data_IF_649476490892
#
_entry.id   IF_649476490892
#
_cell.length_a   1.000
_cell.length_b   1.000
_cell.length_c   1.000
_cell.angle_alpha   90.00
_cell.angle_beta   90.00
_cell.angle_gamma   90.00
#
_symmetry.space_group_name_H-M   'P 1'
#
loop_
_entity.id
_entity.type
_entity.pdbx_description
1 polymer ?
#
# COMPACT_ATOMS: atom_id res chain seq x y z
N UNK A 1 -30.71 -25.09 34.65
CA UNK A 1 -30.48 -23.50 33.48
C UNK A 1 -29.11 -23.75 32.98
N UNK A 2 -28.75 -24.04 32.39
CA UNK A 2 -28.03 -23.81 31.56
C UNK A 2 -27.87 -22.27 30.75
N UNK A 3 -26.72 -21.46 31.04
CA UNK A 3 -26.54 -20.39 30.28
C UNK A 3 -25.64 -20.50 28.48
N UNK A 4 -26.21 -20.37 27.84
CA UNK A 4 -25.44 -20.44 26.80
C UNK A 4 -24.63 -19.05 26.38
N UNK A 5 -23.67 -19.30 25.89
CA UNK A 5 -22.71 -17.86 25.71
C UNK A 5 -22.49 -17.80 24.44
N UNK A 6 -22.92 -16.90 24.18
CA UNK A 6 -22.81 -16.75 22.31
C UNK A 6 -21.59 -15.74 22.26
N UNK A 7 -20.35 -16.10 21.98
CA UNK A 7 -19.42 -15.87 21.09
C UNK A 7 -19.66 -14.86 20.09
N UNK A 8 -19.48 -13.51 19.94
CA UNK A 8 -19.30 -12.93 18.51
C UNK A 8 -18.54 -12.77 18.17
N UNK A 9 -17.60 -13.48 17.09
CA UNK A 9 -16.59 -13.92 16.37
C UNK A 9 -16.61 -12.52 15.41
N UNK A 10 -16.17 -11.16 15.70
CA UNK A 10 -15.92 -10.10 14.76
C UNK A 10 -14.51 -10.60 14.11
N UNK A 11 -14.81 -11.19 12.93
CA UNK A 11 -13.78 -11.21 11.61
C UNK A 11 -13.44 -9.90 11.16
N UNK A 12 -12.32 -9.47 10.90
CA UNK A 12 -11.56 -8.53 10.29
C UNK A 12 -10.99 -8.52 9.25
N UNK A 13 -11.55 -8.25 8.26
CA UNK A 13 -11.35 -9.25 6.85
C UNK A 13 -10.66 -7.86 5.88
N UNK A 14 -9.35 -8.02 6.34
CA UNK A 14 -8.09 -7.70 5.37
C UNK A 14 -8.27 -7.28 4.04
N UNK A 15 -8.83 -6.64 3.05
CA UNK A 15 -8.67 -7.01 2.00
C UNK A 15 -7.61 -6.10 1.47
N UNK A 16 -6.36 -6.99 1.00
CA UNK A 16 -6.16 -6.15 -0.26
C UNK A 16 -5.26 -5.86 -1.20
N UNK A 17 -3.99 -5.34 -0.41
CA UNK A 17 -2.78 -4.96 -1.03
C UNK A 17 -2.04 -6.31 -1.56
N UNK A 18 -2.45 -6.94 -1.34
CA UNK A 18 -2.27 -8.20 -1.78
C UNK A 18 -2.40 -8.53 -3.58
N UNK A 19 -1.37 -7.74 -4.27
CA UNK A 19 -0.28 -8.12 -5.49
C UNK A 19 0.27 -9.48 -5.71
N UNK A 20 -1.20 -10.66 -5.48
CA UNK A 20 -0.22 -11.52 -5.77
C UNK A 20 -1.11 -12.76 -5.27
N UNK A 21 -1.60 -13.92 -5.97
CA UNK A 21 -1.90 -15.40 -5.56
C UNK A 21 -2.87 -15.44 -4.35
N UNK A 22 -4.15 -16.08 -4.78
CA UNK A 22 -5.29 -16.62 -4.22
C UNK A 22 -4.79 -17.53 -3.03
N UNK A 23 -6.52 -17.31 -2.04
CA UNK A 23 -6.89 -18.42 -1.70
C UNK A 23 -6.25 -18.21 -0.20
N UNK A 24 -6.32 -17.48 0.93
CA UNK A 24 -6.33 -18.24 2.36
C UNK A 24 -7.30 -17.68 3.50
N UNK A 25 -7.75 -18.36 4.24
CA UNK A 25 -8.48 -18.33 5.17
C UNK A 25 -7.81 -17.43 6.92
N UNK A 26 -8.15 -16.88 7.67
CA UNK A 26 -8.17 -16.07 8.57
C UNK A 26 -7.15 -16.18 9.41
N UNK A 27 -6.39 -15.42 9.18
CA UNK A 27 -4.84 -15.10 10.08
C UNK A 27 -5.38 -14.52 11.22
N UNK A 28 -5.38 -15.81 12.72
CA UNK A 28 -5.64 -14.83 13.99
C UNK A 28 -4.22 -13.65 14.77
N UNK A 29 -4.94 -12.43 14.35
CA UNK A 29 -4.06 -11.41 14.91
C UNK A 29 -3.67 -11.38 16.21
N UNK A 30 -3.08 -12.40 17.03
CA UNK A 30 -2.49 -12.59 18.18
C UNK A 30 -0.70 -12.88 18.53
N UNK A 31 -0.19 -11.81 17.51
CA UNK A 31 1.36 -11.89 17.80
C UNK A 31 1.53 -10.48 18.08
N UNK A 32 1.22 -9.51 19.34
CA UNK A 32 1.76 -8.35 19.31
C UNK A 32 3.12 -8.46 20.26
N UNK A 33 3.85 -9.79 20.65
CA UNK A 33 5.04 -9.61 21.28
C UNK A 33 6.53 -9.82 20.54
N UNK A 34 6.51 -8.98 19.50
CA UNK A 34 7.57 -9.31 18.65
C UNK A 34 8.12 -8.29 17.60
N UNK A 35 7.37 -7.31 17.80
CA UNK A 35 7.50 -5.93 16.52
C UNK A 35 7.82 -4.38 17.59
N UNK A 36 7.10 -4.72 18.67
CA UNK A 36 7.64 -3.53 19.62
C UNK A 36 9.34 -3.42 19.73
N UNK A 37 9.71 -4.66 19.87
CA UNK A 37 11.05 -4.70 20.28
C UNK A 37 12.56 -4.33 19.82
N UNK A 38 11.75 -4.98 17.91
CA UNK A 38 12.70 -4.07 16.55
C UNK A 38 12.86 -2.91 16.54
N UNK A 39 13.16 -1.85 17.38
CA UNK A 39 13.22 -0.79 17.15
C UNK A 39 13.14 0.03 16.07
N UNK A 40 11.92 0.68 15.81
CA UNK A 40 11.23 1.15 14.78
C UNK A 40 12.10 2.43 14.78
N UNK A 41 12.85 3.18 15.99
CA UNK A 41 14.20 4.07 15.82
C UNK A 41 14.85 4.03 14.52
N UNK A 42 15.45 3.15 13.81
CA UNK A 42 16.11 2.69 12.68
C UNK A 42 15.52 2.87 11.52
N UNK A 43 13.96 2.92 11.88
CA UNK A 43 13.51 3.16 10.17
C UNK A 43 12.60 4.40 10.52
N UNK A 44 12.40 5.09 11.32
CA UNK A 44 12.42 6.54 11.39
C UNK A 44 13.46 7.15 11.73
N UNK A 45 14.46 7.11 12.05
CA UNK A 45 15.87 8.02 12.11
C UNK A 45 16.45 7.82 10.61
N UNK A 46 16.15 6.88 9.77
CA UNK A 46 16.42 6.78 8.53
C UNK A 46 14.93 7.82 7.29
N UNK A 47 14.22 8.21 8.00
CA UNK A 47 13.20 9.23 7.08
C UNK A 47 14.48 10.53 7.83
N UNK A 48 15.24 10.27 6.77
CA UNK A 48 15.66 11.80 6.52
C UNK A 48 14.62 12.63 6.22
N UNK A 49 15.24 14.11 7.17
CA UNK A 49 14.34 14.53 6.58
C UNK A 49 14.46 15.37 5.13
N UNK A 50 13.74 15.08 4.15
CA UNK A 50 13.12 15.51 3.09
C UNK A 50 12.76 16.47 3.67
N UNK A 51 13.37 17.89 3.47
CA UNK A 51 12.80 18.98 3.90
C UNK A 51 11.29 19.29 3.69
N UNK A 52 10.59 19.53 4.70
CA UNK A 52 9.37 19.83 4.53
C UNK A 52 8.67 20.61 3.35
N UNK A 53 8.53 20.21 2.41
CA UNK A 53 8.00 21.19 1.18
C UNK A 53 6.46 20.97 0.97
N UNK A 54 5.97 21.86 2.45
CA UNK A 54 4.69 22.11 1.79
C UNK A 54 4.45 22.42 0.52
N UNK A 55 4.20 21.10 -0.74
CA UNK A 55 3.81 21.18 -1.55
C UNK A 55 2.33 21.65 -2.23
N UNK A 56 1.43 22.70 -1.70
CA UNK A 56 0.34 23.43 -1.59
C UNK A 56 0.05 22.63 -3.31
N UNK A 57 -1.00 22.34 -3.25
CA UNK A 57 -2.12 21.48 -4.01
C UNK A 57 -1.36 20.53 -5.25
N UNK A 58 -2.78 19.74 -4.93
CA UNK A 58 -2.75 18.18 -5.85
C UNK A 58 -3.29 19.07 -7.39
N UNK A 59 -1.99 19.01 -8.21
CA UNK A 59 -2.43 18.95 -10.11
C UNK A 59 -3.17 17.97 -10.66
N UNK A 60 -3.44 16.76 -9.62
CA UNK A 60 -4.31 15.71 -10.27
C UNK A 60 -6.06 16.62 -10.10
N UNK A 61 -6.60 16.65 -11.48
CA UNK A 61 -7.98 17.29 -11.49
C UNK A 61 -8.38 16.01 -11.99
N UNK A 62 -9.68 15.50 -11.05
CA UNK A 62 -10.99 14.89 -11.39
C UNK A 62 -12.16 15.30 -11.04
N UNK A 63 -13.35 15.26 -11.87
CA UNK A 63 -14.63 15.86 -10.93
C UNK A 63 -15.13 14.86 -10.08
N UNK A 64 -14.78 13.84 -9.97
CA UNK A 64 -15.76 12.39 -9.16
C UNK A 64 -14.67 12.53 -7.69
N UNK A 65 -13.41 12.77 -7.93
CA UNK A 65 -12.29 12.85 -6.91
C UNK A 65 -12.27 13.74 -5.83
N UNK A 66 -12.14 13.50 -4.54
CA UNK A 66 -11.43 14.41 -3.59
C UNK A 66 -10.15 14.49 -3.75
N UNK A 67 -9.18 15.34 -4.39
CA UNK A 67 -7.89 15.32 -4.59
C UNK A 67 -7.23 16.62 -4.01
N UNK A 68 -7.94 17.23 -3.38
CA UNK A 68 -7.30 18.00 -2.43
C UNK A 68 -6.92 18.17 -1.28
N UNK A 69 -7.07 16.55 -0.61
CA UNK A 69 -5.90 16.22 0.23
C UNK A 69 -4.98 16.33 0.57
N UNK A 70 -4.28 17.20 1.35
CA UNK A 70 -2.58 17.16 1.58
C UNK A 70 -1.92 16.38 1.27
N UNK A 71 -0.77 15.89 0.49
CA UNK A 71 -0.39 14.42 -0.15
C UNK A 71 0.68 14.15 1.25
N UNK A 72 0.72 13.54 1.80
CA UNK A 72 2.45 13.41 2.71
C UNK A 72 3.44 12.97 2.00
N UNK A 73 4.69 14.03 3.19
CA UNK A 73 5.73 13.83 2.59
C UNK A 73 6.23 12.52 1.89
N UNK A 74 5.78 11.40 2.74
CA UNK A 74 6.60 10.08 2.43
C UNK A 74 5.57 9.29 2.55
N UNK A 75 5.51 8.22 1.30
CA UNK A 75 4.37 7.11 1.53
C UNK A 75 5.19 5.46 1.37
N UNK A 76 4.70 4.85 1.83
CA UNK A 76 5.69 3.16 1.57
C UNK A 76 4.83 2.38 0.65
N UNK A 77 5.35 1.55 0.09
CA UNK A 77 4.90 0.42 -0.57
C UNK A 77 5.78 -0.85 -0.07
N UNK A 78 5.24 -2.09 0.47
CA UNK A 78 5.45 -3.37 0.08
C UNK A 78 5.66 -4.04 -0.95
N UNK A 79 6.59 -4.88 -1.57
CA UNK A 79 6.55 -4.86 -2.57
C UNK A 79 7.54 -6.52 -3.14
N UNK A 80 7.55 -7.83 -3.31
CA UNK A 80 8.23 -8.54 -3.40
C UNK A 80 9.39 -8.40 -4.34
N UNK A 81 9.40 -7.65 -5.58
CA UNK A 81 10.46 -7.28 -6.44
C UNK A 81 11.37 -6.48 -5.20
N UNK A 82 13.02 -7.03 -6.35
CA UNK A 82 14.21 -6.82 -5.86
C UNK A 82 14.43 -5.07 -6.03
N UNK A 83 15.05 -4.47 -5.33
CA UNK A 83 15.74 -2.98 -5.95
C UNK A 83 16.50 -3.40 -6.96
N UNK A 84 17.21 -4.32 -7.04
CA UNK A 84 18.19 -4.52 -8.11
C UNK A 84 17.69 -5.69 -8.35
N UNK A 85 17.82 -6.72 -9.50
CA UNK A 85 17.88 -7.87 -10.21
C UNK A 85 19.52 -8.13 -10.68
N UNK A 86 19.16 -9.65 -11.88
CA UNK A 86 20.17 -9.95 -11.76
C UNK A 86 21.60 -9.41 -12.63
N UNK A 87 21.11 -8.49 -13.43
CA UNK A 87 21.72 -7.61 -14.07
C UNK A 87 21.65 -6.21 -13.91
N UNK A 88 21.15 -6.35 -12.88
CA UNK A 88 21.08 -5.11 -12.22
C UNK A 88 19.39 -4.00 -12.44
N UNK A 89 18.81 -4.58 -13.11
CA UNK A 89 17.36 -4.25 -13.01
C UNK A 89 16.90 -5.17 -12.50
N UNK A 90 16.19 -3.67 -11.34
CA UNK A 90 14.94 -3.74 -10.48
C UNK A 90 13.99 -2.24 -10.17
N UNK A 91 13.64 -2.30 -8.80
CA UNK A 91 12.72 -1.44 -8.89
C UNK A 91 13.39 -0.22 -8.49
N UNK A 92 14.60 0.05 -8.28
CA UNK A 92 15.69 1.17 -8.42
C UNK A 92 16.03 1.49 -9.38
N UNK A 93 15.46 0.90 -10.80
CA UNK A 93 15.98 1.35 -12.33
C UNK A 93 14.37 1.48 -12.75
N UNK A 94 13.75 0.65 -12.40
CA UNK A 94 12.14 0.60 -13.46
C UNK A 94 11.15 1.39 -13.05
N UNK A 95 11.17 1.71 -11.19
CA UNK A 95 9.98 2.28 -10.73
C UNK A 95 8.79 0.87 -10.18
N UNK A 96 7.33 2.07 -10.59
CA UNK A 96 6.89 0.62 -10.13
C UNK A 96 5.35 1.28 -11.76
N UNK A 97 5.17 0.40 -12.06
CA UNK A 97 4.12 0.06 -13.46
C UNK A 97 2.72 -0.08 -12.35
N UNK A 98 1.35 0.48 -13.04
CA UNK A 98 0.35 -0.16 -12.66
C UNK A 98 0.01 -1.15 -13.57
N UNK A 99 -0.63 -2.28 -13.41
CA UNK A 99 -1.29 -3.42 -14.14
C UNK A 99 -1.90 -3.36 -15.33
N UNK A 100 -2.47 -2.21 -15.33
CA UNK A 100 -3.79 -2.06 -16.73
C UNK A 100 -3.82 -0.48 -17.06
N UNK A 101 -4.79 -0.19 -17.32
CA UNK A 101 -5.52 1.03 -17.38
C UNK A 101 -7.55 1.34 -16.76
N UNK A 102 -7.83 0.15 -16.13
CA UNK A 102 -8.72 0.88 -15.39
C UNK A 102 -8.77 1.14 -13.92
N UNK A 103 -9.60 2.69 -13.61
CA UNK A 103 -9.47 3.35 -12.60
C UNK A 103 -10.73 3.25 -11.81
N UNK A 104 -11.22 2.33 -12.10
CA UNK A 104 -12.38 2.20 -10.92
C UNK A 104 -12.18 1.89 -9.30
N UNK A 105 -12.26 2.84 -8.88
CA UNK A 105 -11.67 2.82 -7.06
C UNK A 105 -12.15 1.91 -6.30
N UNK A 106 -13.22 1.48 -6.67
CA UNK A 106 -14.13 0.15 -5.61
C UNK A 106 -13.65 -0.70 -6.34
N UNK A 107 -13.18 -1.04 -6.92
CA UNK A 107 -12.44 -2.58 -7.73
C UNK A 107 -11.25 -2.71 -7.47
N UNK A 108 -10.42 -1.48 -7.11
CA UNK A 108 -9.25 -1.66 -6.69
C UNK A 108 -9.09 -1.80 -4.89
N UNK A 109 -9.50 -1.21 -4.54
CA UNK A 109 -10.17 -1.84 -3.26
C UNK A 109 -10.52 -3.23 -2.78
N UNK A 110 -11.53 -3.37 -3.53
CA UNK A 110 -12.25 -5.11 -3.31
C UNK A 110 -11.09 -5.68 -3.57
N UNK A 111 -10.32 -5.73 -4.41
CA UNK A 111 -9.21 -6.74 -5.11
C UNK A 111 -9.30 -8.00 -5.62
N UNK A 112 -8.70 -9.05 -5.49
CA UNK A 112 -9.30 -10.18 -6.16
C UNK A 112 -8.92 -10.23 -8.16
N UNK A 113 -9.54 -11.02 -8.47
CA UNK A 113 -9.33 -10.64 -10.23
C UNK A 113 -9.78 -9.42 -10.40
N UNK A 114 -10.28 -8.31 -9.87
CA UNK A 114 -10.89 -6.82 -10.88
C UNK A 114 -8.90 -6.34 -10.95
N UNK A 115 -7.93 -7.01 -10.02
CA UNK A 115 -6.85 -6.31 -9.91
C UNK A 115 -5.55 -6.87 -11.37
N UNK A 116 -6.88 -7.43 -11.87
CA UNK A 116 -5.55 -7.84 -13.22
C UNK A 116 -5.30 -6.39 -14.58
N UNK A 117 -5.98 -5.50 -14.43
CA UNK A 117 -5.98 -4.62 -15.34
C UNK A 117 -6.45 -2.98 -14.57
N UNK A 118 -5.74 -3.22 -12.97
CA UNK A 118 -5.45 -2.31 -11.82
C UNK A 118 -4.59 -1.12 -12.66
N UNK A 119 -5.35 0.19 -12.46
CA UNK A 119 -4.43 1.52 -13.03
C UNK A 119 -3.84 2.26 -12.07
N UNK A 120 -4.03 1.25 -10.67
CA UNK A 120 -3.50 1.95 -9.52
C UNK A 120 -2.26 1.13 -9.30
N UNK A 121 -1.59 1.51 -7.97
CA UNK A 121 -0.32 1.41 -7.29
C UNK A 121 -0.28 1.88 -5.66
N UNK A 122 -1.08 0.73 -5.35
CA UNK A 122 -0.94 1.05 -3.33
C UNK A 122 0.02 1.32 -2.94
N UNK A 123 0.10 2.05 -2.26
CA UNK A 123 0.90 3.03 -0.97
C UNK A 123 0.39 3.16 0.36
N UNK A 124 0.92 3.25 1.11
CA UNK A 124 0.54 3.49 2.75
C UNK A 124 1.29 4.85 2.96
N UNK A 125 0.77 5.65 4.32
CA UNK A 125 1.12 7.25 4.84
C UNK A 125 1.49 6.34 6.23
N UNK A 126 0.70 5.32 6.83
CA UNK A 126 1.40 4.44 7.93
C UNK A 126 2.11 4.03 7.86
N UNK A 127 3.46 3.88 8.14
CA UNK A 127 4.54 3.12 8.66
C UNK A 127 4.09 1.36 8.97
N UNK A 128 3.51 1.83 10.15
CA UNK A 128 3.25 0.68 11.57
C UNK A 128 2.38 -0.05 9.86
N UNK A 129 1.38 0.40 9.66
CA UNK A 129 0.71 -0.59 8.39
C UNK A 129 1.74 -1.19 7.32
N UNK A 130 2.84 -0.55 6.81
CA UNK A 130 3.90 -1.34 5.95
C UNK A 130 4.52 -1.96 6.56
N UNK A 131 4.97 -2.16 7.73
CA UNK A 131 5.50 -3.06 8.17
C UNK A 131 4.96 -3.95 8.30
N UNK A 132 3.08 -3.94 9.14
CA UNK A 132 2.41 -5.20 9.25
C UNK A 132 2.16 -6.49 7.75
N UNK A 133 2.28 -5.01 6.72
CA UNK A 133 1.79 -5.77 5.33
C UNK A 133 3.54 -6.81 5.11
N UNK A 134 4.53 -5.86 5.33
CA UNK A 134 5.41 -6.80 5.24
C UNK A 134 5.92 -8.03 5.59
N UNK A 135 5.59 -8.02 7.15
CA UNK A 135 5.46 -9.72 7.88
C UNK A 135 4.04 -10.67 6.95
N UNK A 136 2.86 -9.93 6.59
CA UNK A 136 2.00 -10.62 6.52
C UNK A 136 2.52 -11.14 4.65
N UNK A 137 3.24 -10.52 4.12
CA UNK A 137 3.44 -10.37 2.73
C UNK A 137 4.49 -11.81 2.86
N UNK A 138 5.45 -11.60 3.69
CA UNK A 138 6.93 -12.97 3.83
C UNK A 138 5.81 -14.28 4.06
N UNK A 139 5.08 -13.94 5.05
CA UNK A 139 4.19 -15.16 5.21
C UNK A 139 3.48 -15.92 4.11
N UNK A 140 2.87 -15.48 3.13
CA UNK A 140 2.20 -15.62 2.16
C UNK A 140 3.16 -16.58 0.93
N UNK A 141 4.52 -15.91 1.33
CA UNK A 141 5.13 -16.62 0.33
C UNK A 141 5.35 -18.62 0.85
N UNK A 142 4.73 -18.81 1.50
CA UNK A 142 5.29 -20.03 2.19
C UNK A 142 3.68 -21.12 1.63
N UNK A 143 2.38 -20.26 1.27
CA UNK A 143 1.48 -20.91 0.70
C UNK A 143 0.88 -21.51 -0.19
N UNK A 144 2.07 -21.67 -0.88
CA UNK A 144 2.29 -22.03 -2.64
C UNK A 144 3.27 -23.40 -2.49
N UNK A 145 4.29 -23.42 -1.67
CA UNK A 145 5.93 -24.46 -1.42
C UNK A 145 5.53 -25.09 -0.61
N UNK A 146 5.72 -26.54 -1.03
CA UNK A 146 5.82 -27.60 0.18
C UNK A 146 7.48 -27.61 0.54
N UNK A 147 7.88 -26.64 0.62
CA UNK A 147 9.09 -26.23 1.15
C UNK A 147 9.89 -27.19 2.44
N UNK A 148 10.19 -27.60 2.31
CA UNK A 148 11.13 -29.01 2.93
C UNK A 148 12.84 -28.11 3.44
N UNK A 149 13.20 -28.36 4.88
CA UNK A 149 14.14 -27.78 4.96
C UNK A 149 14.25 -26.42 5.07
N UNK A 150 15.52 -25.56 5.64
CA UNK A 150 15.85 -24.30 5.70
C UNK A 150 15.58 -23.13 4.65
N UNK A 151 14.18 -22.14 5.01
CA UNK A 151 14.54 -21.21 3.87
C UNK A 151 14.06 -19.72 4.13
N UNK A 152 15.03 -19.15 3.94
CA UNK A 152 14.67 -17.16 4.02
C UNK A 152 13.96 -16.81 3.03
N UNK A 153 12.97 -16.44 3.30
CA UNK A 153 11.78 -15.37 2.78
C UNK A 153 11.87 -13.76 2.84
N UNK A 154 12.04 -13.01 1.53
CA UNK A 154 11.95 -11.86 1.65
C UNK A 154 10.88 -10.88 1.34
N UNK A 155 11.02 -10.05 1.76
CA UNK A 155 10.07 -8.59 0.99
C UNK A 155 10.77 -7.05 1.22
N UNK A 156 10.45 -6.01 0.17
CA UNK A 156 11.34 -5.03 0.14
C UNK A 156 10.15 -4.00 1.00
N UNK A 157 10.29 -2.94 1.21
CA UNK A 157 9.53 -2.25 1.78
C UNK A 157 10.31 -0.57 1.42
N UNK A 158 9.94 -0.18 0.64
CA UNK A 158 10.06 1.15 -0.31
C UNK A 158 9.57 2.65 0.54
N UNK A 159 10.41 3.11 0.34
CA UNK A 159 10.21 4.39 0.93
C UNK A 159 9.97 5.75 -0.29
N UNK A 160 9.07 5.96 -0.83
CA UNK A 160 8.55 7.09 -1.82
C UNK A 160 8.49 8.23 -1.31
N UNK A 161 8.89 9.32 -2.22
CA UNK A 161 8.08 10.94 -1.87
C UNK A 161 7.62 10.81 -3.37
N UNK A 162 6.25 11.46 -2.66
CA UNK A 162 5.21 11.14 -3.84
C UNK A 162 5.00 12.75 -4.51
N UNK A 163 4.82 12.61 -5.84
CA UNK A 163 4.56 13.73 -6.42
C UNK A 163 3.09 14.37 -6.29
N UNK A 164 2.49 15.96 -6.67
CA UNK A 164 1.26 16.07 -6.53
C UNK A 164 0.45 16.17 -7.48
N UNK A 165 0.76 15.05 -8.76
CA UNK A 165 0.62 15.20 -9.85
C UNK A 165 -0.29 13.83 -10.35
N UNK A 166 -0.06 12.87 -9.73
CA UNK A 166 -0.45 11.74 -9.70
C UNK A 166 -1.00 10.89 -8.30
N UNK A 167 -1.37 11.78 -7.13
CA UNK A 167 -1.81 10.25 -5.75
C UNK A 167 -3.11 11.48 -5.61
N UNK A 168 -4.04 10.58 -5.02
CA UNK A 168 -4.60 10.50 -4.11
C UNK A 168 -5.06 10.00 -3.31
N UNK A 169 -6.10 9.89 -2.05
CA UNK A 169 -5.90 8.88 -1.19
C UNK A 169 -7.03 8.36 -0.93
N UNK A 170 -7.22 7.03 -1.01
CA UNK A 170 -8.65 6.47 -0.94
C UNK A 170 -9.87 6.55 -0.28
N UNK A 171 -9.37 6.53 1.50
CA UNK A 171 -10.40 6.84 2.23
C UNK A 171 -10.70 8.16 2.14
N UNK A 172 -10.33 9.13 1.89
CA UNK A 172 -11.18 10.24 1.01
C UNK A 172 -12.18 10.48 0.13
N UNK A 173 -11.83 9.12 -0.88
CA UNK A 173 -12.37 8.94 -2.34
C UNK A 173 -13.83 7.68 -2.44
N UNK A 174 -13.32 6.70 -1.14
CA UNK A 174 -14.52 5.64 -1.18
C UNK A 174 -15.52 6.01 -0.94
N UNK A 175 -16.79 5.58 -0.96
CA UNK A 175 -17.84 5.87 -0.55
C UNK A 175 -18.33 5.84 1.05
N UNK A 176 -19.29 6.69 1.74
CA UNK A 176 -19.44 6.57 2.65
C UNK A 176 -20.70 5.39 3.13
N UNK A 177 -20.03 4.12 2.99
CA UNK A 177 -20.82 2.68 3.03
C UNK A 177 -20.34 1.65 4.09
N UNK A 178 -20.92 1.14 5.20
CA UNK A 178 -20.45 -0.01 5.84
C UNK A 178 -19.80 -1.00 5.00
N UNK A 179 -19.78 -1.59 3.80
CA UNK A 179 -18.93 -2.03 2.87
C UNK A 179 -18.05 -1.70 2.50
N UNK A 180 -17.36 -0.37 2.66
CA UNK A 180 -16.08 0.53 2.19
C UNK A 180 -15.83 0.59 3.66
N UNK A 181 -16.03 1.18 4.34
CA UNK A 181 -15.53 1.33 5.78
C UNK A 181 -14.90 0.97 5.91
N UNK A 182 -14.75 -0.43 6.43
CA UNK A 182 -14.00 -1.29 7.05
C UNK A 182 -12.12 -1.19 6.14
N UNK A 183 -12.14 -0.27 4.96
CA UNK A 183 -11.01 -0.55 4.46
C UNK A 183 -9.98 0.76 4.69
N UNK A 184 -11.09 1.52 5.53
CA UNK A 184 -10.80 3.14 6.21
C UNK A 184 -9.40 3.26 6.77
N UNK A 185 -9.00 1.99 7.33
CA UNK A 185 -7.37 1.76 8.56
C UNK A 185 -6.38 1.45 7.83
N UNK A 186 -6.44 1.65 6.81
CA UNK A 186 -4.78 1.13 5.87
C UNK A 186 -4.41 2.27 5.75
N UNK A 187 -4.72 3.92 5.68
CA UNK A 187 -4.09 4.96 5.28
C UNK A 187 -3.80 5.30 3.87
N UNK A 188 -4.14 4.62 2.96
CA UNK A 188 -4.31 4.40 1.79
C UNK A 188 -4.30 5.57 0.72
N UNK A 189 -2.85 5.20 0.27
CA UNK A 189 -3.03 6.49 -1.32
C UNK A 189 -2.45 5.53 -2.44
N UNK A 190 -2.91 5.96 -3.13
CA UNK A 190 -2.87 5.35 -4.62
C UNK A 190 -1.80 6.42 -5.70
N UNK A 191 -1.16 5.87 -6.27
CA UNK A 191 -0.62 6.32 -7.59
C UNK A 191 -0.56 5.97 -8.84
N UNK A 192 -1.53 6.84 -9.88
CA UNK A 192 -2.15 6.58 -10.82
C UNK A 192 -0.77 6.31 -11.69
N UNK A 193 -0.67 4.93 -12.79
CA UNK A 193 -0.11 4.45 -13.95
C UNK A 193 0.91 4.46 -13.18
N UNK A 194 2.26 4.91 -12.82
CA UNK A 194 3.51 4.70 -12.29
C UNK A 194 3.73 5.85 -11.15
N UNK A 195 4.78 4.87 -10.64
CA UNK A 195 5.64 5.52 -9.63
C UNK A 195 7.09 5.57 -10.16
N UNK A 196 7.95 6.59 -10.80
CA UNK A 196 9.00 6.65 -11.14
C UNK A 196 10.27 6.62 -10.41
N UNK A 197 11.44 5.33 -10.98
CA UNK A 197 12.90 5.48 -10.46
C UNK A 197 13.10 6.72 -9.21
N UNK A 198 12.87 8.08 -9.90
CA UNK A 198 13.73 9.24 -9.13
C UNK A 198 12.95 9.65 -8.14
N UNK A 199 11.35 9.07 -7.64
CA UNK A 199 10.79 9.51 -6.63
C UNK A 199 10.38 8.38 -5.60
N UNK A 200 11.67 7.19 -5.82
CA UNK A 200 11.61 6.13 -4.72
C UNK A 200 13.16 6.19 -3.54
N UNK A 201 13.08 7.11 -2.89
CA UNK A 201 13.99 6.89 -1.81
C UNK A 201 14.91 6.32 -1.20
N UNK A 202 14.57 5.00 -0.74
CA UNK A 202 15.00 3.92 -0.05
C UNK A 202 14.25 2.69 -0.41
N UNK A 203 14.80 1.69 0.34
CA UNK A 203 14.50 0.33 0.27
C UNK A 203 14.99 -0.49 1.44
N UNK A 204 13.82 -1.03 2.62
CA UNK A 204 14.47 -1.57 3.99
C UNK A 204 13.87 -3.17 3.33
N UNK A 205 15.03 -3.96 3.00
CA UNK A 205 14.27 -5.47 3.30
C UNK A 205 14.16 -6.25 4.27
N UNK A 206 13.36 -6.70 4.32
CA UNK A 206 12.85 -7.58 5.30
C UNK A 206 13.35 -9.47 5.46
N UNK A 207 13.19 -10.12 6.21
CA UNK A 207 13.53 -11.17 6.14
C UNK A 207 12.81 -12.32 7.48
N UNK A 208 12.34 -13.35 6.90
CA UNK A 208 12.10 -13.89 7.70
C UNK A 208 12.48 -15.71 7.65
N UNK A 209 13.22 -16.06 8.61
CA UNK A 209 13.57 -17.67 8.34
C UNK A 209 12.72 -18.77 8.56
N UNK A 210 12.51 -19.75 7.85
CA UNK A 210 11.40 -20.87 8.00
C UNK A 210 11.95 -22.52 8.06
N UNK A 211 11.79 -23.10 8.52
CA UNK A 211 11.82 -24.76 8.55
C UNK A 211 10.76 -25.16 8.59
N UNK A 212 10.67 -25.89 7.04
CA UNK A 212 9.50 -27.00 7.15
C UNK A 212 8.40 -26.31 7.28
N UNK A 213 7.99 -24.92 6.17
CA UNK A 213 7.04 -23.70 6.40
C UNK A 213 7.01 -23.28 7.82
N UNK A 214 7.03 -23.72 8.63
CA UNK A 214 7.08 -23.01 10.03
C UNK A 214 8.28 -22.05 10.13
N UNK A 215 7.34 -20.54 10.82
CA UNK A 215 8.45 -19.61 10.84
C UNK A 215 8.90 -19.77 12.17
N UNK A 216 10.08 -19.51 12.40
CA UNK A 216 11.47 -19.73 13.50
C UNK A 216 11.24 -18.65 14.14
N UNK A 217 11.43 -17.19 13.46
CA UNK A 217 11.25 -16.08 13.85
C UNK A 217 10.20 -14.59 13.58
N UNK A 218 9.91 -13.55 14.39
CA UNK A 218 9.13 -12.98 13.26
C UNK A 218 10.12 -12.46 11.95
N UNK A 219 9.34 -11.71 10.91
CA UNK A 219 9.84 -10.71 10.41
C UNK A 219 10.82 -9.50 10.69
N UNK A 220 11.82 -9.68 10.23
CA UNK A 220 12.73 -8.06 10.80
C UNK A 220 13.58 -7.63 9.59
N UNK A 221 14.26 -6.16 9.97
CA UNK A 221 14.82 -5.75 8.86
C UNK A 221 16.21 -5.84 8.84
N UNK A 222 16.77 -6.45 8.18
CA UNK A 222 18.16 -7.05 7.31
C UNK A 222 19.39 -5.88 6.78
N UNK A 223 18.71 -4.78 6.48
CA UNK A 223 19.36 -3.91 4.91
C UNK A 223 18.51 -2.67 4.82
N UNK A 224 18.88 -1.54 4.71
CA UNK A 224 18.15 -0.42 4.17
C UNK A 224 19.39 0.06 3.37
N UNK A 225 18.92 0.33 1.76
CA UNK A 225 19.96 0.98 0.78
C UNK A 225 19.00 2.37 0.10
N UNK A 226 19.85 2.86 -0.23
CA UNK A 226 19.45 4.58 -0.55
C UNK A 226 19.25 4.45 -2.12
N UNK A 227 18.55 4.79 -3.07
CA UNK A 227 18.21 4.76 -4.61
C UNK A 227 18.69 5.91 -5.27
N UNK A 228 20.46 5.20 -5.95
CA UNK A 228 21.28 6.36 -6.68
C UNK A 228 20.71 7.10 -7.64
N UNK A 229 19.27 6.46 -8.28
CA UNK A 229 18.35 7.61 -9.00
C UNK A 229 17.52 8.11 -8.49
N UNK A 230 17.12 8.57 -7.37
CA UNK A 230 16.55 9.45 -6.45
C UNK A 230 16.85 10.73 -6.74
N UNK A 231 16.02 11.92 -7.01
CA UNK A 231 16.13 13.12 -7.38
C UNK A 231 14.69 13.87 -6.96
N UNK A 232 14.81 14.48 -5.63
CA UNK A 232 13.89 15.26 -5.21
C UNK A 232 13.55 16.12 -5.84
N UNK A 233 14.39 16.54 -7.02
CA UNK A 233 13.92 17.74 -7.85
C UNK A 233 13.73 17.48 -9.50
N UNK A 234 13.32 16.22 -9.64
CA UNK A 234 12.82 15.45 -11.06
C UNK A 234 10.94 15.44 -11.05
N UNK A 235 11.41 15.96 -12.31
CA UNK A 235 9.49 16.47 -12.81
C UNK A 235 8.54 15.76 -11.79
N UNK A 236 7.54 15.75 -11.66
CA UNK A 236 6.40 15.05 -11.36
C UNK A 236 5.93 14.55 -12.64
N UNK A 237 5.50 13.06 -12.16
CA UNK A 237 4.79 11.90 -13.09
C UNK A 237 3.39 12.74 -13.84
N UNK A 238 2.89 12.95 -14.77
CA UNK A 238 1.44 13.23 -14.68
C UNK A 238 1.00 12.41 -16.04
N UNK A 239 0.13 11.61 -15.44
CA UNK A 239 -1.06 10.71 -16.23
C UNK A 239 -1.89 11.31 -17.49
N UNK A 240 -1.69 11.54 -18.49
CA UNK A 240 -2.14 11.93 -19.82
C UNK A 240 -4.08 11.68 -19.89
N UNK A 241 -4.94 12.93 -19.68
CA UNK A 241 -6.20 12.87 -19.60
C UNK A 241 -6.85 12.57 -18.65
N UNK A 242 -6.18 12.05 -17.54
CA UNK A 242 -7.00 11.27 -16.35
C UNK A 242 -8.24 11.90 -16.35
N UNK A 243 -8.58 13.18 -15.67
CA UNK A 243 -9.61 13.76 -16.06
C UNK A 243 -10.70 13.08 -16.52
N UNK A 244 -10.38 12.22 -17.57
CA UNK A 244 -11.48 11.79 -18.78
C UNK A 244 -11.68 10.20 -18.45
N UNK A 245 -11.02 9.52 -17.36
CA UNK A 245 -11.41 8.55 -17.15
C UNK A 245 -12.60 8.20 -15.86
N UNK A 246 -12.76 6.83 -16.65
CA UNK A 246 -13.99 6.29 -15.61
C UNK A 246 -13.19 5.98 -14.11
N UNK A 247 -13.63 6.40 -12.86
CA UNK A 247 -13.12 6.32 -11.74
C UNK A 247 -13.77 6.01 -11.00
N UNK A 248 -15.23 5.32 -11.38
CA UNK A 248 -16.47 4.34 -10.96
C UNK A 248 -17.08 5.59 -9.42
N UNK A 249 -17.69 4.53 -8.59
CA UNK A 249 -18.17 4.37 -7.41
C UNK A 249 -16.87 5.31 -6.45
N UNK A 250 -17.47 6.82 -6.26
CA UNK A 250 -16.50 7.15 -5.30
C UNK A 250 -17.75 8.16 -4.08
N UNK A 251 -17.20 8.98 -2.92
CA UNK A 251 -17.70 9.50 -2.50
C UNK A 251 -18.62 10.83 -2.65
N UNK A 252 -18.03 11.13 -4.13
CA UNK A 252 -18.72 12.50 -4.52
C UNK A 252 -19.79 12.36 -5.18
N UNK A 253 -19.63 10.77 -5.92
CA UNK A 253 -20.68 10.33 -6.84
C UNK A 253 -21.78 9.59 -5.74
N UNK A 254 -21.41 9.27 -4.52
CA UNK A 254 -22.53 8.32 -3.98
C UNK A 254 -22.31 9.38 -2.45
N UNK A 255 -23.13 10.11 -2.56
CA UNK A 255 -22.77 11.01 -0.72
C UNK A 255 -24.03 10.35 -0.25
N UNK A 256 -23.73 10.44 1.13
CA UNK A 256 -24.58 10.03 2.32
C UNK A 256 -26.14 10.81 2.19
N UNK A 257 -26.90 9.40 2.23
CA UNK A 257 -28.42 10.14 1.97
C UNK A 257 -28.74 11.18 3.31
N UNK A 258 -29.21 11.91 2.59
CA UNK A 258 -29.35 13.63 3.84
C UNK A 258 -28.40 14.30 3.23
N UNK A 259 -27.13 14.37 2.63
CA UNK A 259 -26.23 15.20 2.51
C UNK A 259 -26.79 15.60 1.10
N UNK A 260 -27.96 16.19 0.84
CA UNK A 260 -28.67 17.16 -0.45
C UNK A 260 -27.31 17.91 -1.06
N UNK A 261 -26.91 17.64 -2.11
CA UNK A 261 -25.99 19.12 -3.22
C UNK A 261 -26.28 20.35 -3.30
N UNK A 262 -26.27 21.28 -2.11
CA UNK A 262 -26.67 22.58 -2.04
C UNK A 262 -25.53 23.40 -2.53
N UNK A 263 -24.25 23.28 -2.99
CA UNK A 263 -23.63 23.77 -3.10
C UNK A 263 -22.73 23.14 -4.50
N UNK A 264 -23.29 23.58 -5.56
CA UNK A 264 -23.05 23.75 -7.33
C UNK A 264 -23.45 24.46 -7.97
N UNK A 265 -23.51 25.50 -7.76
CA UNK A 265 -23.62 26.66 -8.59
C UNK A 265 -22.54 27.94 -9.27
#
# INVERSE_FOLDING_TARGET
MKKTFFLVLTGIVIAGMISCSQDREEININSENSLEKYKLENIETTTTSVGSLSRKGNFLTHKFLDTDKEIPSTLFRVDSRPPHGREGEGIFSRGFTARGNSYILTDHVSGGTNLLQDGYISTTSDIRTAINIAGSQINNQLTNENQRGSYTARTYLYQILPNTSNYYSVNANLPNTPQWNRFNGQEEWVAIDRILPEHIVSVTTFERDFYNGSPLNGSHPVRTEQNSNFNQNYPPYFVPNFSSFNVGETRRTHPCPGMERNELK
#
